data_IF_936672588985
#
_entry.id   IF_936672588985
#
_cell.length_a   1.000
_cell.length_b   1.000
_cell.length_c   1.000
_cell.angle_alpha   90.00
_cell.angle_beta   90.00
_cell.angle_gamma   90.00
#
_symmetry.space_group_name_H-M   'P 1'
#
loop_
_entity.id
_entity.type
_entity.pdbx_description
1 polymer ?
#
# COMPACT_ATOMS: atom_id res chain seq x y z
N UNK A 1 29.72 -16.82 -24.55
CA UNK A 1 30.35 -15.68 -24.08
C UNK A 1 29.60 -14.87 -24.56
N UNK A 2 28.81 -14.34 -23.80
CA UNK A 2 27.89 -12.97 -24.55
C UNK A 2 28.17 -11.82 -23.07
N UNK A 3 28.47 -10.94 -23.70
CA UNK A 3 29.33 -9.82 -23.19
C UNK A 3 27.78 -9.04 -21.97
N UNK A 4 28.15 -8.64 -20.77
CA UNK A 4 27.11 -8.39 -20.10
C UNK A 4 27.39 -6.24 -20.38
N UNK A 5 25.87 -6.45 -21.01
CA UNK A 5 25.54 -4.96 -21.13
C UNK A 5 25.14 -4.39 -19.93
N UNK A 6 25.87 -2.97 -19.72
CA UNK A 6 26.11 -2.20 -18.82
C UNK A 6 24.75 -2.27 -17.80
N UNK A 7 24.31 -2.56 -16.49
CA UNK A 7 23.55 -3.05 -15.48
C UNK A 7 22.73 -1.80 -15.52
N UNK A 8 21.36 -2.03 -16.21
CA UNK A 8 20.45 -0.87 -16.38
C UNK A 8 19.43 -0.83 -15.33
N UNK A 9 19.69 -1.07 -13.90
CA UNK A 9 18.94 -1.22 -12.91
C UNK A 9 19.85 -0.98 -11.46
N UNK A 10 18.88 -0.90 -10.79
CA UNK A 10 19.47 -0.60 -8.73
C UNK A 10 20.30 -1.86 -8.74
N UNK A 11 21.31 -2.04 -7.59
CA UNK A 11 21.83 -2.97 -7.20
C UNK A 11 21.15 -4.03 -6.59
N UNK A 12 20.74 -5.37 -6.36
CA UNK A 12 19.59 -6.06 -5.78
C UNK A 12 20.53 -6.19 -4.11
N UNK A 13 21.45 -5.55 -3.70
CA UNK A 13 22.11 -5.72 -2.48
C UNK A 13 21.40 -4.52 -1.66
N UNK A 14 21.71 -3.37 -2.17
CA UNK A 14 21.05 -1.76 -1.95
C UNK A 14 19.65 -2.05 -1.31
N UNK A 15 18.90 -2.85 -2.97
CA UNK A 15 17.50 -2.75 -2.29
C UNK A 15 17.24 -3.26 -1.91
N UNK A 16 17.52 -4.70 -1.71
CA UNK A 16 17.23 -5.59 -0.52
C UNK A 16 17.24 -5.17 0.86
N UNK A 17 18.72 -4.61 1.23
CA UNK A 17 19.00 -3.87 2.92
C UNK A 17 17.98 -2.45 2.56
N UNK A 18 17.62 -1.77 1.83
CA UNK A 18 16.55 -0.92 2.49
C UNK A 18 15.16 -1.18 2.16
N UNK A 19 14.92 -2.20 1.83
CA UNK A 19 13.71 -2.84 2.01
C UNK A 19 13.77 -3.57 3.10
N UNK A 20 14.25 -3.90 3.38
CA UNK A 20 14.61 -4.82 5.03
C UNK A 20 14.78 -3.99 5.90
N UNK A 21 15.41 -2.66 6.13
CA UNK A 21 15.29 -1.83 6.80
C UNK A 21 14.45 -1.23 7.09
N UNK A 22 13.61 -1.23 5.79
CA UNK A 22 12.13 0.14 6.11
C UNK A 22 11.35 -1.57 6.51
N UNK A 23 11.38 -2.75 6.51
CA UNK A 23 10.36 -3.07 6.95
C UNK A 23 10.66 -3.58 8.72
N UNK A 24 12.24 -3.63 9.09
CA UNK A 24 12.45 -3.57 10.59
C UNK A 24 11.83 -2.12 11.25
N UNK A 25 12.05 -1.67 9.96
CA UNK A 25 11.50 0.04 10.81
C UNK A 25 9.88 -0.25 11.44
N UNK A 26 8.99 -0.74 10.45
CA UNK A 26 7.66 -0.94 10.41
C UNK A 26 7.33 -2.13 11.72
N UNK A 27 8.47 -3.37 11.66
CA UNK A 27 7.62 -3.43 12.66
C UNK A 27 8.28 -3.19 14.15
N UNK A 28 9.14 -2.45 14.15
CA UNK A 28 9.57 -1.56 15.11
C UNK A 28 8.01 -0.33 15.93
N UNK A 29 7.49 0.14 14.73
CA UNK A 29 6.39 1.27 14.77
C UNK A 29 5.48 0.19 15.70
N UNK A 30 5.60 -1.12 15.36
CA UNK A 30 4.30 -1.67 15.49
C UNK A 30 4.52 -2.31 16.57
N UNK A 31 5.39 -2.56 17.00
CA UNK A 31 6.17 -3.24 18.24
C UNK A 31 5.44 -1.92 19.55
N UNK A 32 5.82 -0.66 19.17
CA UNK A 32 5.79 0.58 19.97
C UNK A 32 4.61 0.83 20.04
N UNK A 33 3.37 0.71 18.83
CA UNK A 33 1.91 1.26 18.92
C UNK A 33 1.49 -0.15 19.47
N UNK A 34 1.83 -1.56 20.17
CA UNK A 34 1.50 -2.54 20.41
C UNK A 34 1.44 -2.62 22.13
N UNK A 35 3.01 -2.04 22.54
CA UNK A 35 2.58 -1.59 23.89
C UNK A 35 2.37 -0.41 24.49
N UNK A 36 1.61 0.37 23.96
CA UNK A 36 0.71 1.42 23.77
C UNK A 36 -0.68 1.24 24.38
N UNK A 37 -0.72 -0.29 23.26
CA UNK A 37 -2.30 -0.69 22.86
C UNK A 37 -2.52 -1.54 24.11
N UNK A 38 -1.19 -2.33 24.89
CA UNK A 38 -1.51 -3.39 26.27
C UNK A 38 -0.90 -4.58 25.64
N UNK A 39 0.23 -4.86 25.79
CA UNK A 39 0.86 -6.20 25.65
C UNK A 39 0.76 -7.63 26.80
N UNK A 40 -0.57 -7.54 28.01
CA UNK A 40 -0.35 -8.12 29.12
C UNK A 40 -1.50 -8.61 28.56
N UNK A 41 -2.33 -10.17 29.38
CA UNK A 41 -3.59 -10.34 29.56
C UNK A 41 -4.18 -9.66 30.55
N UNK A 42 -5.73 -9.34 29.70
CA UNK A 42 -6.60 -9.04 31.02
C UNK A 42 -7.54 -9.80 31.61
N UNK A 43 -8.78 -9.21 31.71
CA UNK A 43 -9.82 -10.46 32.18
C UNK A 43 -10.26 -11.09 31.24
N UNK A 44 -10.54 -10.21 29.88
CA UNK A 44 -11.33 -10.48 29.14
C UNK A 44 -10.23 -11.27 27.81
N UNK A 45 -8.80 -11.16 28.65
CA UNK A 45 -8.01 -12.27 27.90
C UNK A 45 -6.76 -11.62 27.17
N UNK A 46 -6.47 -11.86 26.14
CA UNK A 46 -5.25 -10.65 25.78
C UNK A 46 -5.64 -9.11 24.71
N UNK A 47 -4.92 -8.23 25.47
CA UNK A 47 -5.14 -6.91 25.09
C UNK A 47 -5.16 -7.13 23.45
N UNK A 48 -5.27 -5.77 23.15
CA UNK A 48 -5.54 -5.65 21.44
C UNK A 48 -3.85 -5.77 20.87
N UNK A 49 -2.85 -4.97 21.74
CA UNK A 49 -1.22 -4.88 21.60
C UNK A 49 -0.69 -6.46 21.91
N UNK A 50 -0.98 -7.36 22.42
CA UNK A 50 -0.90 -8.77 22.63
C UNK A 50 -0.45 -9.07 21.35
N UNK A 51 -1.29 -9.51 20.57
CA UNK A 51 -0.39 -10.26 18.79
C UNK A 51 0.20 -9.59 18.67
N UNK A 52 -0.18 -8.40 17.95
CA UNK A 52 0.54 -7.37 16.98
C UNK A 52 1.90 -7.37 17.44
N UNK A 53 2.48 -7.22 18.84
CA UNK A 53 3.70 -7.40 19.54
C UNK A 53 5.17 -8.42 19.25
N UNK A 54 3.82 -9.49 19.64
CA UNK A 54 4.96 -10.66 19.06
C UNK A 54 5.20 -10.78 17.24
N UNK A 55 4.10 -10.35 16.58
CA UNK A 55 4.63 -10.43 15.05
C UNK A 55 5.55 -8.91 14.74
N UNK A 56 5.40 -8.13 15.16
CA UNK A 56 6.39 -7.39 15.35
C UNK A 56 7.74 -7.89 15.56
N UNK A 57 8.21 -8.60 16.53
CA UNK A 57 9.48 -8.83 17.44
C UNK A 57 9.81 -9.60 16.54
N UNK A 58 8.97 -10.91 15.41
CA UNK A 58 9.33 -11.55 14.49
C UNK A 58 10.04 -11.07 13.42
N UNK A 59 8.74 -10.06 12.70
CA UNK A 59 8.93 -9.41 11.89
C UNK A 59 10.87 -8.46 11.46
N UNK A 60 11.02 -8.03 13.22
CA UNK A 60 12.01 -7.31 13.71
C UNK A 60 13.54 -8.51 13.16
N UNK A 61 13.07 -9.15 14.23
CA UNK A 61 14.15 -11.03 14.40
C UNK A 61 14.29 -11.35 12.94
N UNK A 62 13.87 -11.40 11.80
CA UNK A 62 13.90 -11.98 10.79
C UNK A 62 14.31 -10.78 9.76
N UNK A 63 14.04 -9.69 9.74
CA UNK A 63 14.80 -8.79 9.12
C UNK A 63 15.79 -8.17 9.38
N UNK A 64 16.41 -8.81 10.75
CA UNK A 64 17.79 -8.78 11.09
C UNK A 64 18.44 -9.81 11.03
N UNK A 65 18.08 -10.98 10.39
CA UNK A 65 18.42 -12.43 9.78
C UNK A 65 18.50 -11.63 8.56
N UNK A 66 17.77 -11.22 7.65
CA UNK A 66 18.08 -11.31 6.58
C UNK A 66 19.17 -9.97 5.91
N UNK A 67 19.35 -8.63 6.73
CA UNK A 67 20.30 -7.78 6.85
C UNK A 67 21.71 -8.83 6.90
N UNK A 68 21.79 -9.79 7.88
CA UNK A 68 23.20 -10.63 8.04
C UNK A 68 23.12 -11.63 6.32
N UNK A 69 22.08 -12.25 5.66
CA UNK A 69 22.44 -12.86 4.99
C UNK A 69 22.82 -12.15 3.32
N UNK A 70 22.31 -10.89 3.41
CA UNK A 70 22.35 -10.10 2.09
C UNK A 70 23.86 -9.53 2.52
N UNK A 71 24.37 -9.07 3.84
CA UNK A 71 25.65 -8.25 4.30
C UNK A 71 27.09 -9.66 3.42
N UNK A 72 26.53 -10.89 3.80
CA UNK A 72 27.56 -11.81 3.38
C UNK A 72 27.39 -12.52 2.24
N UNK A 73 26.32 -12.23 1.24
CA UNK A 73 26.10 -12.75 -0.25
C UNK A 73 27.06 -11.74 -0.73
N UNK A 74 27.49 -12.05 -1.84
CA UNK A 74 28.96 -11.40 -2.60
C UNK A 74 28.33 -10.96 -4.04
N UNK A 75 26.61 -11.02 -4.51
CA UNK A 75 26.10 -11.06 -5.90
C UNK A 75 25.94 -9.28 -6.07
N UNK A 76 26.74 -9.40 -7.33
CA UNK A 76 26.72 -7.74 -7.90
C UNK A 76 25.34 -7.90 -8.86
N UNK A 77 24.28 -8.85 -8.62
CA UNK A 77 23.24 -8.34 -9.31
C UNK A 77 22.33 -7.04 -9.83
N UNK A 78 21.56 -7.33 -10.67
CA UNK A 78 20.43 -6.31 -10.86
C UNK A 78 19.01 -6.53 -10.15
N UNK A 79 18.95 -5.69 -9.14
CA UNK A 79 17.53 -6.05 -8.78
C UNK A 79 16.07 -6.26 -9.42
N UNK A 80 16.05 -4.79 -10.61
CA UNK A 80 15.00 -5.32 -11.45
C UNK A 80 15.81 -4.12 -12.51
N UNK A 81 15.30 -4.06 -13.84
CA UNK A 81 15.55 -3.00 -14.73
C UNK A 81 14.46 -1.56 -14.57
N UNK A 82 15.44 -1.14 -14.87
CA UNK A 82 14.62 0.65 -15.12
C UNK A 82 13.05 0.79 -15.86
N UNK A 83 12.64 -0.62 -17.02
CA UNK A 83 11.62 -0.68 -17.33
C UNK A 83 10.40 -1.13 -16.37
N UNK A 84 11.11 -2.36 -15.32
CA UNK A 84 9.90 -3.06 -14.95
C UNK A 84 9.63 -2.06 -13.95
N UNK A 85 10.67 -1.74 -13.16
CA UNK A 85 10.26 -0.34 -11.84
C UNK A 85 9.31 0.49 -12.35
N UNK A 86 9.83 1.38 -13.82
CA UNK A 86 8.61 2.25 -14.19
C UNK A 86 7.05 1.42 -14.35
N UNK A 87 7.03 -0.02 -14.51
CA UNK A 87 5.71 -0.26 -14.64
C UNK A 87 5.13 -0.70 -13.55
N UNK A 88 5.85 -1.16 -12.35
CA UNK A 88 5.45 -1.02 -10.86
C UNK A 88 4.85 0.20 -10.55
N UNK A 89 5.58 1.36 -10.55
CA UNK A 89 5.57 3.13 -10.24
C UNK A 89 4.34 3.62 -10.84
N UNK A 90 4.22 3.18 -12.36
CA UNK A 90 2.46 3.51 -12.76
C UNK A 90 1.65 2.79 -12.32
N UNK A 91 1.90 2.22 -11.29
CA UNK A 91 0.42 1.87 -10.39
C UNK A 91 0.21 2.00 -8.96
N UNK A 92 1.39 2.25 -8.43
CA UNK A 92 1.55 2.57 -7.06
C UNK A 92 1.93 4.31 -6.88
N UNK A 93 2.54 4.98 -7.68
CA UNK A 93 2.27 6.46 -7.71
C UNK A 93 1.14 6.66 -7.71
N UNK A 94 -0.05 6.24 -8.53
CA UNK A 94 -1.24 6.78 -8.81
C UNK A 94 -2.44 6.28 -7.65
N UNK A 95 -2.16 5.24 -7.51
CA UNK A 95 -2.68 4.47 -6.06
C UNK A 95 -2.40 5.09 -4.31
N UNK A 96 -1.04 5.24 -4.02
CA UNK A 96 -0.52 6.47 -3.19
C UNK A 96 -1.59 7.52 -3.22
N UNK A 97 -1.01 8.56 -4.47
CA UNK A 97 -1.82 9.80 -4.50
C UNK A 97 -3.47 9.70 -4.78
N UNK A 98 -4.68 8.29 -4.48
CA UNK A 98 -5.79 8.31 -4.38
C UNK A 98 -5.57 8.15 -2.90
N UNK A 99 -5.02 7.44 -2.55
CA UNK A 99 -4.82 7.24 -0.85
C UNK A 99 -4.90 8.31 -0.19
N UNK A 100 -3.81 9.21 -0.48
CA UNK A 100 -3.46 10.71 0.10
C UNK A 100 -4.95 11.83 -0.76
N UNK A 101 -5.62 11.71 -1.59
CA UNK A 101 -6.83 12.35 -1.31
C UNK A 101 -7.70 12.07 -0.67
N UNK A 102 -7.98 10.71 -0.44
CA UNK A 102 -9.14 10.64 0.85
C UNK A 102 -9.73 11.28 1.45
N UNK A 103 -8.56 12.07 2.46
CA UNK A 103 -9.30 13.14 3.87
C UNK A 103 -9.46 14.28 3.07
N UNK A 104 -9.30 14.76 1.83
CA UNK A 104 -9.67 15.74 1.43
C UNK A 104 -10.75 16.05 0.49
N UNK A 105 -11.38 14.87 -0.44
CA UNK A 105 -12.66 14.70 -1.66
C UNK A 105 -13.02 13.46 -1.01
N UNK A 106 -13.09 12.48 -0.40
CA UNK A 106 -13.77 11.47 0.38
C UNK A 106 -13.10 10.31 -0.98
N UNK A 107 -14.08 9.22 -0.20
CA UNK A 107 -14.13 7.99 -1.15
C UNK A 107 -14.24 7.42 -2.56
N UNK A 108 -15.40 8.52 -2.16
CA UNK A 108 -16.53 8.22 -3.66
C UNK A 108 -15.53 9.36 -4.58
N UNK A 109 -15.36 10.52 -4.65
CA UNK A 109 -14.58 11.34 -5.52
C UNK A 109 -13.55 10.86 -6.00
N UNK A 110 -12.90 10.74 -4.93
CA UNK A 110 -11.21 9.98 -4.93
C UNK A 110 -11.85 8.45 -5.99
N UNK A 111 -12.42 7.57 -5.72
CA UNK A 111 -12.51 6.41 -6.53
C UNK A 111 -13.15 7.27 -7.97
N UNK A 112 -13.76 7.80 -8.26
CA UNK A 112 -14.36 7.99 -9.64
C UNK A 112 -13.16 8.67 -10.38
N UNK A 113 -12.49 9.50 -10.16
CA UNK A 113 -11.64 10.29 -10.70
C UNK A 113 -10.14 8.66 -10.82
N UNK A 114 -10.25 8.29 -9.73
CA UNK A 114 -8.79 7.09 -9.74
C UNK A 114 -8.97 6.11 -10.68
N UNK A 115 -10.34 5.56 -10.97
CA UNK A 115 -10.92 4.76 -11.72
C UNK A 115 -10.76 5.20 -13.09
N UNK A 116 -11.31 6.31 -13.58
CA UNK A 116 -11.34 6.70 -14.50
C UNK A 116 -10.04 7.27 -14.91
N UNK A 117 -8.88 8.05 -14.59
CA UNK A 117 -7.92 7.86 -14.72
C UNK A 117 -7.00 6.49 -14.80
N UNK A 118 -7.29 5.56 -14.56
CA UNK A 118 -6.73 3.94 -14.77
C UNK A 118 -6.97 3.35 -15.94
N UNK A 119 -8.70 3.50 -15.87
CA UNK A 119 -8.87 2.92 -17.12
C UNK A 119 -8.75 3.66 -18.37
N UNK A 120 -8.64 5.16 -18.01
CA UNK A 120 -8.28 6.04 -19.77
C UNK A 120 -6.92 5.93 -20.21
N UNK A 121 -5.73 6.10 -19.21
CA UNK A 121 -4.58 6.36 -19.37
C UNK A 121 -3.64 4.61 -19.34
N UNK A 122 -4.24 3.50 -18.31
CA UNK A 122 -3.36 2.16 -18.48
C UNK A 122 -4.13 1.39 -19.32
N UNK A 123 -5.68 1.42 -18.97
CA UNK A 123 -6.55 0.54 -20.01
C UNK A 123 -7.00 0.88 -21.19
N UNK A 124 -6.75 2.48 -21.66
CA UNK A 124 -6.88 2.58 -22.82
C UNK A 124 -8.56 2.65 -23.55
N UNK A 125 -9.67 2.42 -22.06
CA UNK A 125 -10.56 2.35 -22.73
C UNK A 125 -11.07 3.51 -23.40
N UNK A 126 -12.83 3.59 -23.94
CA UNK A 126 -13.17 4.29 -24.72
C UNK A 126 -14.08 5.23 -23.25
N UNK A 127 -14.50 6.62 -23.86
CA UNK A 127 -14.57 7.31 -22.75
C UNK A 127 -16.43 6.99 -21.90
N UNK A 128 -16.94 6.56 -22.86
CA UNK A 128 -18.27 6.02 -22.74
C UNK A 128 -18.05 4.79 -21.36
N UNK A 129 -17.14 3.45 -21.59
CA UNK A 129 -16.98 3.23 -21.00
C UNK A 129 -16.08 3.30 -19.48
N UNK A 130 -15.46 4.35 -19.73
CA UNK A 130 -14.60 4.83 -18.71
C UNK A 130 -15.51 5.85 -17.62
N UNK A 131 -17.19 6.72 -18.25
CA UNK A 131 -17.72 7.35 -17.70
C UNK A 131 -18.38 6.23 -17.11
N UNK A 132 -19.03 5.52 -17.42
CA UNK A 132 -19.82 4.16 -16.82
C UNK A 132 -19.07 3.45 -15.60
N UNK A 133 -18.07 3.22 -15.62
CA UNK A 133 -17.57 2.55 -14.81
C UNK A 133 -17.01 3.68 -13.60
N UNK A 134 -16.64 4.25 -14.00
CA UNK A 134 -16.04 5.45 -13.15
C UNK A 134 -16.97 5.91 -12.22
N UNK A 135 -18.28 6.23 -12.72
CA UNK A 135 -19.37 6.51 -11.79
C UNK A 135 -20.30 5.29 -11.50
N UNK A 136 -20.53 4.69 -11.75
CA UNK A 136 -21.42 3.49 -11.67
C UNK A 136 -20.33 2.67 -10.41
N UNK A 137 -19.47 2.30 -10.26
CA UNK A 137 -18.94 1.68 -9.17
C UNK A 137 -19.00 2.22 -8.03
N UNK A 138 -18.39 3.90 -7.82
CA UNK A 138 -18.72 4.63 -6.47
C UNK A 138 -20.24 4.46 -5.96
N UNK A 139 -20.85 4.27 -7.44
CA UNK A 139 -22.59 4.77 -7.01
C UNK A 139 -22.98 3.44 -6.18
N UNK A 140 -22.58 2.13 -6.96
CA UNK A 140 -23.28 0.77 -6.16
C UNK A 140 -22.38 0.88 -4.89
N UNK A 141 -21.18 1.04 -4.40
CA UNK A 141 -20.53 1.06 -3.27
C UNK A 141 -21.26 1.75 -2.22
N UNK A 142 -21.65 3.10 -2.28
CA UNK A 142 -22.58 3.94 -2.20
C UNK A 142 -23.92 2.83 -1.51
N UNK A 143 -25.01 2.51 -2.63
CA UNK A 143 -25.64 2.08 -2.40
C UNK A 143 -25.93 0.67 -1.50
N UNK A 144 -24.49 -0.59 -1.43
CA UNK A 144 -24.30 -1.43 -0.67
C UNK A 144 -24.14 -0.92 0.55
N UNK A 145 -23.31 -0.14 0.68
CA UNK A 145 -22.90 0.25 2.07
C UNK A 145 -23.44 0.95 3.14
N UNK A 146 -23.56 2.17 2.21
CA UNK A 146 -24.25 3.18 3.21
C UNK A 146 -25.66 2.82 3.31
N UNK A 147 -26.33 2.69 2.64
CA UNK A 147 -27.96 2.37 2.05
C UNK A 147 -28.64 0.98 2.50
N UNK A 148 -27.60 -0.21 2.01
CA UNK A 148 -28.09 -1.35 2.61
C UNK A 148 -26.72 -1.68 4.07
N UNK A 149 -25.90 -1.89 4.17
CA UNK A 149 -25.02 -2.38 5.52
C UNK A 149 -25.33 -1.29 6.55
N UNK A 150 -25.47 -0.14 6.08
CA UNK A 150 -25.47 1.00 7.24
C UNK A 150 -24.21 1.44 7.61
N UNK A 151 -22.93 0.86 6.92
CA UNK A 151 -21.94 0.94 6.96
C UNK A 151 -21.21 2.61 6.51
N UNK A 152 -20.95 3.71 7.29
CA UNK A 152 -20.06 4.63 7.21
C UNK A 152 -18.82 4.20 6.34
N UNK A 153 -18.87 5.20 5.24
CA UNK A 153 -17.55 5.32 4.38
C UNK A 153 -16.72 6.72 4.67
N UNK A 154 -15.53 6.47 4.69
CA UNK A 154 -14.75 7.75 4.49
C UNK A 154 -15.14 8.96 3.61
N UNK A 155 -15.94 9.63 4.13
CA UNK A 155 -16.40 11.14 3.50
C UNK A 155 -15.63 12.26 3.61
N UNK A 156 -15.33 12.75 2.37
CA UNK A 156 -14.80 14.05 2.45
C UNK A 156 -15.46 15.52 2.64
N UNK A 157 -14.75 16.93 2.76
CA UNK A 157 -15.60 17.78 2.24
C UNK A 157 -16.56 17.82 1.48
N UNK A 158 -16.57 17.30 -0.07
CA UNK A 158 -16.96 17.31 -0.65
C UNK A 158 -18.75 16.49 -0.93
N UNK A 159 -18.33 15.21 -0.30
CA UNK A 159 -18.95 14.45 0.53
C UNK A 159 -20.44 15.35 1.09
N UNK A 160 -19.82 15.68 2.23
CA UNK A 160 -20.48 16.60 3.05
C UNK A 160 -21.48 17.78 2.92
N UNK A 161 -20.62 18.58 1.51
CA UNK A 161 -21.15 19.52 0.59
C UNK A 161 -22.48 18.73 -0.15
N UNK A 162 -22.35 17.58 -1.11
CA UNK A 162 -23.59 17.26 -1.75
C UNK A 162 -24.65 16.40 0.00
N UNK A 163 -24.70 16.36 0.86
CA UNK A 163 -25.51 16.22 2.46
C UNK A 163 -25.60 14.54 2.22
N UNK A 164 -24.23 14.00 1.69
CA UNK A 164 -24.31 12.45 1.84
C UNK A 164 -23.76 11.91 3.00
#
# INVERSE_FOLDING_TARGET
>A
MSSHGGSAGPSRKSVELGVTLGIALFGIIVIFGSVKAGINWGAEGPRAGFFPFYVGLLIVAASAMNVRNTLREDDGGVFAEWGQLRQVMSVVVPTAIYVGALPFTGIYVASMLFIAWFMRWLGKYGWLTVAAVAIGMPVVTYLIFERWFMVPLPKGPVEEWLGL
#
